data_IF_166851158089
#
_entry.id   IF_166851158089
#
_cell.length_a   1.000
_cell.length_b   1.000
_cell.length_c   1.000
_cell.angle_alpha   90.00
_cell.angle_beta   90.00
_cell.angle_gamma   90.00
#
_symmetry.space_group_name_H-M   'P 1'
#
loop_
_entity.id
_entity.type
_entity.pdbx_description
1 polymer ?
#
# COMPACT_ATOMS: atom_id res chain seq x y z
N UNK A 1 9.32 2.30 16.64
CA UNK A 1 8.48 2.95 17.01
C UNK A 1 7.24 2.70 15.51
N UNK A 2 5.76 2.16 15.88
CA UNK A 2 4.67 1.77 15.22
C UNK A 2 3.56 3.00 14.91
N UNK A 3 3.70 3.45 13.84
CA UNK A 3 3.18 4.97 13.89
C UNK A 3 1.33 4.39 13.39
N UNK A 4 1.64 2.94 12.27
CA UNK A 4 0.25 2.32 12.61
C UNK A 4 0.16 1.46 12.63
N UNK A 5 -1.07 1.47 13.76
CA UNK A 5 -1.35 -0.27 14.57
C UNK A 5 -2.58 -0.87 13.79
N UNK A 6 -2.25 -1.80 13.59
CA UNK A 6 -3.53 -3.01 12.41
C UNK A 6 -4.87 -3.55 13.93
N UNK A 7 -6.00 -2.82 13.03
CA UNK A 7 -7.12 -2.91 13.85
C UNK A 7 -8.20 -3.96 13.16
N UNK A 8 -8.99 -5.17 13.42
CA UNK A 8 -9.47 -5.83 13.48
C UNK A 8 -10.55 -5.36 12.42
N UNK A 9 -11.14 -3.96 12.64
CA UNK A 9 -11.70 -3.08 11.72
C UNK A 9 -11.44 -3.30 9.93
N UNK A 10 -10.23 -3.12 10.14
CA UNK A 10 -9.34 -3.48 8.77
C UNK A 10 -9.30 -4.75 7.67
N UNK A 11 -9.50 -5.86 8.34
CA UNK A 11 -10.06 -7.30 8.24
C UNK A 11 -10.91 -6.64 6.81
N UNK A 12 -10.66 -7.05 5.53
CA UNK A 12 -11.36 -7.72 4.72
C UNK A 12 -12.64 -8.88 4.69
N UNK A 13 -11.62 -10.20 5.72
CA UNK A 13 -12.47 -11.57 5.82
C UNK A 13 -12.10 -12.16 4.91
N UNK A 14 -11.28 -11.76 4.42
CA UNK A 14 -10.30 -12.98 3.55
C UNK A 14 -8.91 -12.99 3.96
N UNK A 15 -8.57 -13.99 4.70
CA UNK A 15 -7.16 -14.36 5.37
C UNK A 15 -6.06 -13.83 4.93
N UNK A 16 -5.96 -14.15 3.51
CA UNK A 16 -5.14 -14.07 2.77
C UNK A 16 -5.01 -12.51 2.46
N UNK A 17 -5.29 -11.59 2.19
CA UNK A 17 -6.04 -10.19 1.87
C UNK A 17 -5.58 -9.39 3.29
N UNK A 18 -6.12 -10.06 4.75
CA UNK A 18 -5.78 -9.53 5.74
C UNK A 18 -4.26 -9.46 6.15
N UNK A 19 -3.61 -10.56 5.48
CA UNK A 19 -1.82 -10.91 5.56
C UNK A 19 -0.90 -9.80 5.29
N UNK A 20 -1.79 -9.81 3.74
CA UNK A 20 -1.03 -8.88 2.84
C UNK A 20 -1.17 -7.36 3.25
N UNK A 21 -2.51 -6.89 3.26
CA UNK A 21 -2.62 -5.60 4.48
C UNK A 21 -1.80 -5.45 5.47
N UNK A 22 -1.64 -6.09 6.66
CA UNK A 22 -1.22 -6.15 7.56
C UNK A 22 0.71 -6.20 7.50
N UNK A 23 1.28 -6.36 6.34
CA UNK A 23 2.78 -6.25 5.55
C UNK A 23 3.04 -5.37 5.07
N UNK A 24 1.99 -4.17 4.40
CA UNK A 24 2.19 -3.31 3.61
C UNK A 24 2.29 -2.56 5.26
N UNK A 25 1.43 -2.66 5.93
CA UNK A 25 1.03 -1.49 6.95
C UNK A 25 2.62 -1.77 7.48
N UNK A 26 3.39 -2.74 7.88
CA UNK A 26 4.67 -3.32 8.63
C UNK A 26 5.68 -2.28 7.58
N UNK A 27 5.40 -2.17 5.95
CA UNK A 27 6.02 -1.39 5.15
C UNK A 27 6.81 -0.52 5.67
N UNK A 28 4.95 0.70 5.69
CA UNK A 28 4.75 1.28 6.57
C UNK A 28 5.85 2.27 7.75
N UNK A 29 5.64 1.23 8.63
CA UNK A 29 6.38 1.48 9.70
C UNK A 29 7.56 1.35 9.59
N UNK A 30 8.14 0.64 9.09
CA UNK A 30 9.51 0.53 8.47
C UNK A 30 9.86 1.97 8.00
N UNK A 31 9.16 2.27 6.80
CA UNK A 31 9.96 3.63 6.77
C UNK A 31 9.66 4.20 7.54
N UNK A 32 8.57 4.74 8.50
CA UNK A 32 8.63 5.78 9.10
C UNK A 32 9.78 5.62 10.25
N UNK A 33 10.43 4.48 10.32
CA UNK A 33 11.55 4.23 11.69
C UNK A 33 13.26 4.70 11.05
N UNK A 34 12.70 4.18 9.19
CA UNK A 34 14.12 4.47 8.91
C UNK A 34 14.19 6.15 8.52
N UNK A 35 13.47 7.23 8.11
CA UNK A 35 13.21 8.61 8.41
C UNK A 35 13.60 9.01 9.65
N UNK A 36 13.52 8.20 10.27
CA UNK A 36 13.92 8.65 11.69
C UNK A 36 15.54 8.45 11.94
N UNK A 37 16.37 7.78 11.57
CA UNK A 37 17.61 7.00 11.59
C UNK A 37 18.53 7.74 10.86
N UNK A 38 19.94 7.66 11.56
CA UNK A 38 21.12 7.94 10.21
C UNK A 38 20.78 6.92 9.15
N UNK A 39 20.43 6.22 8.60
CA UNK A 39 20.50 4.95 7.68
C UNK A 39 19.27 4.90 6.89
N UNK A 40 18.66 6.48 6.74
CA UNK A 40 17.80 6.39 5.28
C UNK A 40 17.68 6.78 4.56
N UNK A 41 18.97 6.47 3.59
CA UNK A 41 18.97 6.80 2.26
C UNK A 41 19.16 5.09 1.93
N UNK A 42 20.16 4.28 2.12
CA UNK A 42 19.58 2.76 1.49
C UNK A 42 18.77 2.21 1.68
N UNK A 43 17.86 2.47 3.30
CA UNK A 43 17.06 1.35 3.64
C UNK A 43 15.79 2.01 2.93
N UNK A 44 15.55 3.38 2.43
CA UNK A 44 14.74 4.06 1.78
C UNK A 44 14.03 3.35 0.49
N UNK A 45 15.03 3.43 -0.40
CA UNK A 45 15.35 2.69 -1.58
C UNK A 45 14.97 1.68 -1.76
N UNK A 46 15.49 0.14 -0.88
CA UNK A 46 15.01 -0.86 -1.01
C UNK A 46 13.70 -0.90 -0.44
N UNK A 47 13.24 0.04 0.46
CA UNK A 47 11.79 -0.31 0.95
C UNK A 47 11.00 0.03 -0.47
N UNK A 48 11.31 1.58 -0.52
CA UNK A 48 10.08 1.61 -2.12
C UNK A 48 9.77 0.91 -3.10
N UNK A 49 10.93 -0.02 -3.47
CA UNK A 49 11.06 -1.08 -4.02
C UNK A 49 10.26 -2.27 -3.75
N UNK A 50 10.07 -2.54 -2.82
CA UNK A 50 9.60 -3.61 -2.07
C UNK A 50 7.89 -3.04 -1.58
N UNK A 51 7.59 -2.09 -1.81
CA UNK A 51 6.84 -1.50 -1.43
C UNK A 51 5.72 -1.83 -2.99
N UNK A 52 6.40 -1.48 -3.95
CA UNK A 52 6.03 -1.51 -5.71
C UNK A 52 5.46 -3.21 -6.24
N UNK A 53 6.83 -3.57 -5.48
CA UNK A 53 6.64 -5.44 -6.28
C UNK A 53 5.60 -6.22 -5.49
N UNK A 54 5.22 -5.71 -4.15
CA UNK A 54 4.40 -6.13 -3.06
C UNK A 54 3.04 -5.65 -3.09
N UNK A 55 2.67 -4.69 -3.51
CA UNK A 55 1.57 -3.94 -3.58
C UNK A 55 0.76 -4.39 -5.28
N UNK A 56 1.90 -4.61 -6.58
CA UNK A 56 1.60 -5.38 -7.76
C UNK A 56 1.16 -6.47 -7.56
N UNK A 57 1.71 -7.27 -6.46
CA UNK A 57 1.30 -8.93 -6.31
C UNK A 57 -0.21 -8.63 -5.68
N UNK A 58 -0.37 -7.75 -4.67
CA UNK A 58 -1.24 -8.05 -3.98
C UNK A 58 -2.72 -7.46 -4.67
N UNK A 59 -2.32 -6.51 -5.79
CA UNK A 59 -3.55 -5.80 -6.42
C UNK A 59 -4.06 -7.11 -7.72
N UNK A 60 -2.84 -7.79 -8.06
CA UNK A 60 -3.56 -8.56 -9.11
C UNK A 60 -4.06 -9.19 -8.64
N UNK A 61 -3.91 -10.17 -6.93
CA UNK A 61 -4.42 -11.04 -6.43
C UNK A 61 -5.63 -10.83 -6.26
N UNK A 62 -5.96 -9.96 -5.66
CA UNK A 62 -7.16 -8.99 -5.50
C UNK A 62 -7.93 -8.85 -7.01
N UNK A 63 -7.95 -8.66 -8.09
CA UNK A 63 -8.50 -7.51 -8.95
C UNK A 63 -8.96 -9.31 -9.57
N UNK A 64 -7.82 -10.66 -9.75
CA UNK A 64 -7.99 -11.85 -9.88
C UNK A 64 -9.35 -12.51 -9.02
N UNK A 65 -9.62 -11.99 -8.30
CA UNK A 65 -10.82 -12.40 -7.47
C UNK A 65 -12.14 -11.23 -7.51
N UNK A 66 -11.61 -10.62 -7.28
CA UNK A 66 -13.13 -9.55 -7.95
C UNK A 66 -13.49 -9.55 -9.62
N UNK A 67 -12.78 -10.10 -10.54
CA UNK A 67 -13.04 -10.21 -11.92
C UNK A 67 -13.51 -11.82 -11.59
N UNK A 68 -13.08 -12.92 -10.97
CA UNK A 68 -13.99 -14.48 -10.70
C UNK A 68 -15.39 -13.89 -10.05
N UNK A 69 -15.48 -13.39 -9.30
CA UNK A 69 -17.17 -12.78 -8.76
C UNK A 69 -17.49 -11.94 -9.69
N UNK A 70 -17.21 -11.36 -10.73
CA UNK A 70 -18.36 -10.27 -12.06
C UNK A 70 -18.33 -9.23 -10.18
N UNK A 71 -17.46 -8.68 -9.63
CA UNK A 71 -17.88 -8.08 -8.97
C UNK A 71 -18.20 -6.20 -9.83
N UNK A 72 -18.90 -5.60 -9.24
CA UNK A 72 -19.81 -4.07 -10.22
C UNK A 72 -18.46 -3.40 -10.20
N UNK A 73 -17.81 -3.03 -9.30
CA UNK A 73 -16.93 -1.78 -9.46
C UNK A 73 -15.20 -2.29 -9.66
N UNK A 74 -15.26 -3.55 -10.07
CA UNK A 74 -13.93 -4.01 -10.89
C UNK A 74 -13.41 -2.85 -11.58
N UNK A 75 -13.72 -2.71 -12.51
CA UNK A 75 -13.11 -1.37 -13.16
C UNK A 75 -12.13 -0.08 -12.73
N UNK A 76 -13.01 0.29 -11.78
CA UNK A 76 -12.92 1.53 -11.23
C UNK A 76 -11.97 1.02 -9.57
N UNK A 77 -11.87 0.03 -9.43
CA UNK A 77 -11.48 -0.85 -8.46
C UNK A 77 -9.67 -0.93 -8.80
N UNK A 78 -9.50 -1.61 -9.59
CA UNK A 78 -8.45 -1.63 -10.70
C UNK A 78 -7.76 0.08 -11.57
N UNK A 79 -8.63 0.97 -11.49
CA UNK A 79 -7.98 2.65 -11.92
C UNK A 79 -7.43 2.87 -10.84
N UNK A 80 -7.69 2.85 -9.14
CA UNK A 80 -7.63 3.33 -8.04
C UNK A 80 -5.85 2.14 -7.78
N UNK A 81 -5.78 1.54 -7.87
CA UNK A 81 -4.61 0.35 -8.01
C UNK A 81 -3.70 0.89 -9.07
N UNK A 82 -3.88 1.14 -10.59
CA UNK A 82 -2.55 1.68 -11.10
C UNK A 82 -2.67 3.29 -10.97
N UNK A 83 -3.51 3.78 -10.18
CA UNK A 83 -3.35 5.14 -9.85
C UNK A 83 -1.98 4.85 -8.47
N UNK A 84 -2.34 4.16 -7.60
CA UNK A 84 -1.47 4.18 -6.74
C UNK A 84 0.17 3.44 -7.16
N UNK A 85 0.29 2.60 -8.05
CA UNK A 85 1.30 2.23 -8.36
C UNK A 85 2.11 3.26 -9.07
N UNK A 86 1.83 3.89 -9.84
CA UNK A 86 2.16 4.83 -10.49
C UNK A 86 2.43 6.10 -9.78
N UNK A 87 1.49 6.42 -8.83
CA UNK A 87 2.57 7.36 -7.43
C UNK A 87 3.33 6.98 -6.44
N UNK A 88 3.58 5.62 -6.50
CA UNK A 88 4.96 5.11 -6.04
C UNK A 88 6.14 4.96 -6.55
N UNK A 89 5.82 4.93 -8.00
CA UNK A 89 6.86 5.08 -8.91
C UNK A 89 7.68 6.51 -9.48
N UNK A 90 6.52 7.47 -9.05
CA UNK A 90 6.83 8.86 -9.00
C UNK A 90 7.83 9.21 -8.37
N UNK A 91 7.50 8.53 -6.35
CA UNK A 91 8.27 8.44 -5.43
C UNK A 91 9.65 8.39 -5.74
N UNK A 92 9.85 7.17 -6.16
CA UNK A 92 10.76 6.70 -6.80
C UNK A 92 11.49 7.28 -7.85
N UNK A 93 11.40 8.00 -8.49
CA UNK A 93 12.03 9.02 -9.75
C UNK A 93 12.72 10.00 -8.86
N UNK A 94 11.55 10.58 -8.16
CA UNK A 94 12.48 11.62 -7.22
C UNK A 94 12.90 11.44 -6.30
N UNK A 95 13.12 9.76 -5.52
CA UNK A 95 13.82 9.52 -4.41
C UNK A 95 15.56 9.66 -5.43
N UNK A 96 15.55 8.88 -6.33
CA UNK A 96 16.78 8.79 -7.23
C UNK A 96 17.21 10.43 -7.87
N UNK A 97 16.51 11.04 -7.64
CA UNK A 97 16.92 12.89 -8.35
C UNK A 97 17.35 13.67 -7.14
N UNK A 98 17.27 12.93 -5.99
CA UNK A 98 18.14 13.23 -4.17
C UNK A 98 17.09 14.59 -4.13
N UNK A 99 15.39 14.23 -4.31
CA UNK A 99 14.77 14.84 -3.28
C UNK A 99 14.36 14.46 -2.21
N UNK A 100 15.11 15.85 -1.44
CA UNK A 100 15.08 15.46 0.38
C UNK A 100 13.96 14.91 1.37
N UNK A 101 12.85 15.58 0.20
CA UNK A 101 11.35 15.67 0.98
C UNK A 101 10.59 14.53 0.74
N UNK A 102 11.23 13.55 0.10
CA UNK A 102 10.34 12.34 -1.02
C UNK A 102 9.87 11.80 0.05
N UNK A 103 10.73 11.23 1.19
CA UNK A 103 10.30 9.91 2.08
C UNK A 103 9.39 10.58 3.40
N UNK A 104 9.26 11.81 3.52
CA UNK A 104 8.02 11.99 3.97
C UNK A 104 6.56 12.74 3.37
N UNK A 105 7.27 12.89 2.16
CA UNK A 105 5.90 12.84 1.29
C UNK A 105 5.46 11.58 1.35
N UNK A 106 6.30 10.48 0.95
CA UNK A 106 5.62 9.18 0.72
C UNK A 106 5.22 8.39 1.52
N UNK A 107 5.81 8.28 2.87
CA UNK A 107 4.95 8.15 4.17
C UNK A 107 3.90 8.84 4.67
N UNK A 108 3.37 9.92 4.20
CA UNK A 108 2.37 10.76 4.09
C UNK A 108 1.30 9.90 3.17
N UNK A 109 1.59 9.99 2.46
CA UNK A 109 1.14 9.73 1.18
C UNK A 109 0.00 8.08 1.70
N UNK A 110 1.67 7.24 1.58
CA UNK A 110 1.07 5.57 1.64
C UNK A 110 -0.14 5.83 3.58
N UNK A 111 0.43 6.35 4.86
CA UNK A 111 -0.53 6.37 6.07
C UNK A 111 -1.99 6.96 5.75
N UNK A 112 -2.57 7.69 4.55
CA UNK A 112 -3.73 7.91 4.12
C UNK A 112 -4.32 6.94 2.81
N UNK A 113 -3.47 6.53 2.21
CA UNK A 113 -3.94 5.97 1.19
C UNK A 113 -4.69 4.67 1.67
N UNK A 114 -3.59 3.59 2.31
CA UNK A 114 -3.62 2.80 2.86
C UNK A 114 -4.92 2.43 3.33
N UNK A 115 -4.75 2.83 4.38
CA UNK A 115 -6.14 2.59 5.83
C UNK A 115 -7.75 3.41 4.65
N UNK A 116 -7.53 4.20 4.07
CA UNK A 116 -8.44 4.94 3.09
C UNK A 116 -8.96 4.03 1.95
N UNK A 117 -7.91 3.42 1.25
CA UNK A 117 -8.44 2.39 0.45
C UNK A 117 -9.03 1.10 1.33
N UNK A 118 -8.49 0.00 2.26
CA UNK A 118 -9.30 -0.30 2.84
C UNK A 118 -10.50 -0.49 3.28
N UNK A 119 -10.36 0.70 3.82
CA UNK A 119 -12.02 1.24 4.74
C UNK A 119 -12.93 1.26 3.67
N UNK A 120 -12.40 2.05 2.56
CA UNK A 120 -13.67 2.96 1.38
C UNK A 120 -13.81 1.98 0.46
N UNK A 121 -12.87 1.31 -0.01
CA UNK A 121 -12.89 0.57 -1.07
C UNK A 121 -12.93 -0.69 -1.32
N UNK A 122 -11.99 -1.44 -0.55
CA UNK A 122 -11.79 -2.95 -0.06
C UNK A 122 -12.49 -3.62 0.45
N UNK A 123 -13.34 -3.15 1.62
CA UNK A 123 -14.12 -3.31 2.49
C UNK A 123 -15.58 -3.51 1.70
N UNK A 124 -15.46 -2.84 0.89
CA UNK A 124 -16.99 -2.72 -0.14
C UNK A 124 -17.11 -4.18 -0.44
N UNK A 125 -16.13 -4.69 -1.04
CA UNK A 125 -16.48 -6.19 -2.00
C UNK A 125 -16.25 -7.19 -0.92
N UNK A 126 -16.16 -6.59 0.40
CA UNK A 126 -16.61 -8.00 1.55
C UNK A 126 -18.16 -8.73 1.90
N UNK A 127 -18.98 -8.45 1.09
CA UNK A 127 -19.68 -8.78 1.14
C UNK A 127 -20.26 -9.40 -0.31
N UNK A 128 -19.84 -9.81 -0.82
CA UNK A 128 -19.56 -10.49 -2.42
C UNK A 128 -18.97 -11.83 -2.55
N UNK A 129 -18.81 -12.34 -0.96
CA UNK A 129 -18.62 -13.83 -0.88
C UNK A 129 -18.84 -14.37 0.53
#
# INVERSE_FOLDING_TARGET
MDILIWQEAYNVGIEKFDKQHKQLVSYINVLYNAINSNEKQKVVGELIAKLIEYSETHFLEEEDLLKKIEYPEYSDHKIVHKKFIKTVRDFQDRYVKGDSLVCKDLLYFLQRWLIKHILEEDKKYSSYF
#
